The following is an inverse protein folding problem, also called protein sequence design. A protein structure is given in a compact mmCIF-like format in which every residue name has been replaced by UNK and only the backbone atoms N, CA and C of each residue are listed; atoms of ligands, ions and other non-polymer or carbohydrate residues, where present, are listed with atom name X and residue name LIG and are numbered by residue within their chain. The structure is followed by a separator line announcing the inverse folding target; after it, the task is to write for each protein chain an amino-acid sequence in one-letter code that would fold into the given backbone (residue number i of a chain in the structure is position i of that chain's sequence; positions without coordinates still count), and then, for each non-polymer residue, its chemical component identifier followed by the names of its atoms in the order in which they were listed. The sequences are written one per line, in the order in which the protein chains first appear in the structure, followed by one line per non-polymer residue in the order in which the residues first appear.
data_IF_171637082647
#
_entry.id   IF_171637082647
#
_cell.length_a   1.000
_cell.length_b   1.000
_cell.length_c   1.000
_cell.angle_alpha   90.00
_cell.angle_beta   90.00
_cell.angle_gamma   90.00
#
_symmetry.space_group_name_H-M   'P 1'
#
loop_
_entity.id
_entity.type
_entity.pdbx_description
1 polymer ?
#
# COMPACT_ATOMS: atom_id res chain seq x y z
N UNK A 1 -6.67 11.33 -5.15
CA UNK A 1 -6.38 11.09 -4.21
C UNK A 1 -6.16 10.08 -3.53
N UNK A 2 -4.49 10.09 -2.77
CA UNK A 2 -4.16 9.33 -1.83
C UNK A 2 -4.44 9.27 -0.17
N UNK A 3 -5.01 8.48 0.24
CA UNK A 3 -5.36 9.17 1.48
C UNK A 3 -4.53 8.64 3.01
N UNK A 4 -3.52 7.85 2.60
CA UNK A 4 -2.77 6.97 3.23
C UNK A 4 -1.64 7.61 3.13
N UNK A 5 -1.33 8.29 2.06
CA UNK A 5 0.20 9.05 1.73
C UNK A 5 -0.24 10.32 2.63
N UNK A 6 -1.25 11.27 2.28
CA UNK A 6 -1.31 12.44 2.96
C UNK A 6 -1.36 11.92 4.62
N UNK A 7 -1.98 10.72 5.29
CA UNK A 7 -1.82 10.32 6.77
C UNK A 7 -0.37 10.60 6.95
N UNK A 8 0.53 9.74 6.34
CA UNK A 8 1.63 9.92 6.53
C UNK A 8 2.50 11.08 6.36
N UNK A 9 2.11 11.92 5.50
CA UNK A 9 2.73 13.58 5.67
C UNK A 9 2.07 14.38 6.16
N UNK A 10 1.01 14.29 6.82
CA UNK A 10 0.50 14.74 7.98
C UNK A 10 1.17 15.62 9.03
N UNK A 11 2.01 14.60 9.63
CA UNK A 11 2.87 15.34 11.01
C UNK A 11 3.17 16.18 10.90
N UNK A 12 4.14 16.67 9.87
CA UNK A 12 4.81 17.99 9.58
C UNK A 12 3.92 19.53 10.15
N UNK A 13 2.59 19.43 8.98
CA UNK A 13 1.53 20.08 9.32
C UNK A 13 0.88 20.61 10.14
N UNK A 14 0.81 19.14 11.41
CA UNK A 14 0.27 19.55 12.59
C UNK A 14 1.08 20.48 13.50
N UNK A 15 2.46 21.15 13.34
CA UNK A 15 3.09 21.83 13.95
C UNK A 15 3.48 22.91 12.76
N UNK A 16 3.02 23.38 11.73
CA UNK A 16 3.27 24.55 10.93
C UNK A 16 5.00 24.78 10.64
N UNK A 17 5.12 23.54 10.42
CA UNK A 17 7.00 23.52 10.51
C UNK A 17 7.19 24.03 8.86
N UNK A 18 8.14 24.44 8.57
CA UNK A 18 8.88 25.06 7.41
C UNK A 18 9.17 23.92 6.25
N UNK A 19 9.15 24.47 5.14
CA UNK A 19 8.84 23.91 4.14
C UNK A 19 10.84 22.79 3.83
N UNK A 20 11.64 23.15 4.16
CA UNK A 20 12.79 22.15 4.92
C UNK A 20 12.31 21.03 5.84
N UNK A 21 11.43 21.28 6.17
CA UNK A 21 11.36 19.80 6.97
C UNK A 21 10.14 18.94 7.24
N UNK A 22 9.37 19.66 6.21
CA UNK A 22 9.04 18.37 4.92
C UNK A 22 9.23 17.80 3.80
N UNK A 23 10.45 18.34 3.84
CA UNK A 23 11.43 17.61 3.01
C UNK A 23 11.99 16.92 3.66
N UNK A 24 12.53 16.91 4.59
CA UNK A 24 13.36 16.14 5.52
C UNK A 24 12.50 14.83 5.82
N UNK A 25 11.25 15.06 6.71
CA UNK A 25 10.11 14.01 6.94
C UNK A 25 10.37 12.86 6.04
N UNK A 26 9.73 13.80 4.58
CA UNK A 26 9.81 12.34 3.79
C UNK A 26 10.72 11.58 3.05
N UNK A 27 12.11 12.12 3.24
CA UNK A 27 13.62 11.57 3.27
C UNK A 27 13.71 10.43 4.26
N UNK A 28 13.56 10.81 5.59
CA UNK A 28 13.56 10.38 6.70
C UNK A 28 12.22 9.06 7.00
N UNK A 29 11.41 9.39 6.79
CA UNK A 29 10.27 8.13 6.60
C UNK A 29 10.92 7.24 5.35
N UNK A 30 11.26 7.54 4.39
CA UNK A 30 11.75 6.51 3.07
C UNK A 30 12.95 5.56 3.39
N UNK A 31 14.14 6.34 4.39
CA UNK A 31 15.12 5.60 4.78
C UNK A 31 14.27 4.88 6.06
N UNK A 32 13.77 5.22 7.00
CA UNK A 32 13.29 4.46 8.15
C UNK A 32 12.60 3.13 7.37
N UNK A 33 11.07 3.34 6.72
CA UNK A 33 10.52 1.86 6.00
C UNK A 33 11.57 0.67 5.24
N UNK A 34 12.38 1.78 4.56
CA UNK A 34 13.84 0.81 3.83
C UNK A 34 14.64 0.36 5.03
N UNK A 35 14.87 0.89 5.81
CA UNK A 35 16.14 0.60 6.69
C UNK A 35 15.30 -0.54 7.91
N UNK A 36 13.92 -0.64 7.87
CA UNK A 36 12.93 -1.85 8.63
C UNK A 36 12.71 -2.95 7.89
N UNK A 37 12.23 -2.32 6.50
CA UNK A 37 11.93 -3.67 5.88
C UNK A 37 13.24 -4.70 5.39
N UNK A 38 14.98 -4.33 4.87
CA UNK A 38 15.60 -4.79 5.02
C UNK A 38 15.88 -5.95 6.10
N UNK A 39 16.03 -5.23 7.62
CA UNK A 39 16.50 -6.53 8.40
C UNK A 39 15.26 -7.36 8.93
N UNK A 40 14.08 -6.79 8.36
CA UNK A 40 12.69 -8.14 8.62
C UNK A 40 12.77 -9.08 7.59
N UNK A 41 13.22 -8.62 6.31
CA UNK A 41 13.17 -9.73 5.68
C UNK A 41 14.57 -10.44 5.51
N UNK A 42 15.78 -9.95 6.33
CA UNK A 42 17.22 -10.90 6.36
C UNK A 42 16.48 -11.81 7.38
N UNK A 43 15.70 -12.09 8.47
CA UNK A 43 14.74 -12.85 8.97
C UNK A 43 14.40 -13.58 8.74
N UNK A 44 13.41 -13.50 7.58
CA UNK A 44 12.68 -15.02 7.10
C UNK A 44 14.08 -15.53 6.34
N UNK A 45 14.68 -14.53 5.24
CA UNK A 45 15.88 -15.48 4.81
C UNK A 45 16.90 -15.93 5.55
N UNK A 46 16.86 -17.56 5.89
CA UNK A 46 17.42 -18.14 6.49
C UNK A 46 18.75 -18.34 5.94
N UNK A 47 19.82 -17.20 5.69
CA UNK A 47 20.60 -17.06 5.02
C UNK A 47 22.50 -17.45 5.80
N UNK A 48 22.84 -18.73 5.69
CA UNK A 48 23.98 -18.69 6.78
C UNK A 48 25.45 -17.73 6.71
N UNK A 49 25.37 -17.69 5.27
CA UNK A 49 26.91 -16.95 4.98
C UNK A 49 25.96 -15.54 5.44
N UNK A 50 27.23 -14.98 6.57
CA UNK A 50 27.72 -13.59 6.23
C UNK A 50 27.96 -12.51 5.81
N UNK A 51 28.91 -12.79 4.76
CA UNK A 51 29.11 -12.10 4.14
C UNK A 51 28.06 -11.79 2.64
N UNK A 52 27.34 -12.85 2.69
CA UNK A 52 26.18 -13.22 1.86
C UNK A 52 24.79 -12.53 2.08
N UNK A 53 24.60 -12.50 3.35
CA UNK A 53 23.37 -11.70 3.85
C UNK A 53 23.77 -10.53 4.29
N UNK A 54 24.98 -9.87 4.33
CA UNK A 54 25.27 -8.28 4.12
C UNK A 54 25.26 -7.72 3.11
N UNK A 55 25.36 -8.81 2.12
CA UNK A 55 25.60 -8.53 0.60
C UNK A 55 24.13 -8.33 0.06
N UNK A 56 22.69 -9.24 0.58
CA UNK A 56 22.18 -9.26 0.19
C UNK A 56 20.85 -8.08 0.64
N UNK A 57 21.28 -7.54 2.17
CA UNK A 57 20.98 -6.67 2.35
C UNK A 57 21.35 -5.52 2.15
N UNK A 58 22.60 -4.79 2.10
CA UNK A 58 22.93 -3.81 1.13
C UNK A 58 22.08 -3.32 -0.23
N UNK A 59 22.24 -4.85 -1.00
CA UNK A 59 21.33 -4.59 -2.59
C UNK A 59 20.00 -4.54 -2.24
N UNK A 60 19.72 -4.85 -1.43
CA UNK A 60 18.01 -4.47 -1.16
C UNK A 60 17.93 -3.33 -0.92
N UNK A 61 18.56 -2.62 0.26
CA UNK A 61 18.59 -1.52 0.74
C UNK A 61 18.34 -0.17 -0.60
N UNK A 62 19.15 -1.05 -1.36
CA UNK A 62 19.73 0.23 -2.80
C UNK A 62 18.72 -0.21 -3.61
N UNK A 63 18.03 -1.36 -3.96
CA UNK A 63 16.97 -1.59 -5.02
C UNK A 63 15.66 -1.02 -4.61
N UNK A 64 15.71 -0.75 -2.75
CA UNK A 64 14.52 0.02 -2.64
C UNK A 64 14.25 1.05 -2.37
N UNK A 65 15.59 1.74 -2.41
CA UNK A 65 16.20 3.55 -2.77
C UNK A 65 15.86 4.07 -3.87
N UNK A 66 16.47 2.96 -5.03
CA UNK A 66 16.56 3.21 -6.45
C UNK A 66 15.15 3.12 -7.07
N UNK A 67 14.49 2.12 -7.01
CA UNK A 67 13.06 2.26 -7.10
C UNK A 67 12.37 3.40 -7.34
N UNK A 68 10.98 3.33 -7.91
CA UNK A 68 10.26 4.05 -7.54
C UNK A 68 8.97 3.44 -6.70
N UNK A 69 9.14 3.25 -5.84
CA UNK A 69 8.57 2.84 -4.70
C UNK A 69 7.82 3.83 -3.82
N UNK A 70 6.64 3.96 -3.84
CA UNK A 70 5.68 4.69 -3.30
C UNK A 70 6.21 4.61 -1.87
N UNK A 71 6.29 5.43 -0.78
CA UNK A 71 6.41 5.38 0.72
C UNK A 71 5.18 4.48 1.22
N UNK A 72 4.22 4.94 1.18
CA UNK A 72 2.89 4.57 1.52
C UNK A 72 2.78 2.88 1.60
N UNK A 73 3.27 2.52 0.50
CA UNK A 73 3.01 1.04 0.05
C UNK A 73 4.04 0.10 0.63
N UNK A 74 5.07 0.23 0.89
CA UNK A 74 5.54 -0.09 2.28
C UNK A 74 5.53 -0.48 3.41
N UNK A 75 4.63 0.03 3.88
CA UNK A 75 3.74 -0.05 5.02
C UNK A 75 2.82 -1.82 5.18
N UNK A 76 2.18 -1.94 4.10
CA UNK A 76 1.41 -3.16 3.96
C UNK A 76 2.84 -4.24 3.88
N UNK A 77 3.70 -4.27 2.99
CA UNK A 77 5.05 -5.08 3.02
C UNK A 77 6.07 -5.55 4.75
N UNK A 78 5.91 -4.62 5.43
CA UNK A 78 6.42 -4.10 6.42
C UNK A 78 6.05 -4.71 7.67
N UNK A 79 4.24 -4.37 7.37
CA UNK A 79 3.41 -5.42 8.63
C UNK A 79 3.44 -6.90 8.42
N UNK A 80 3.25 -7.29 6.58
CA UNK A 80 3.02 -8.44 6.59
C UNK A 80 4.40 -9.52 7.20
N UNK A 81 5.49 -8.85 6.54
CA UNK A 81 7.11 -9.76 6.85
C UNK A 81 7.32 -9.57 8.75
N UNK A 82 6.44 -8.73 9.70
CA UNK A 82 6.90 -8.66 10.90
C UNK A 82 5.34 -9.72 11.41
N UNK A 83 4.29 -9.44 11.36
CA UNK A 83 3.21 -10.13 11.48
C UNK A 83 2.98 -10.98 11.43
N UNK A 84 3.37 -11.64 10.23
CA UNK A 84 2.81 -12.81 9.19
C UNK A 84 3.43 -13.97 9.87
N UNK A 85 3.00 -15.21 10.51
CA UNK A 85 3.85 -16.41 10.87
C UNK A 85 2.95 -18.17 10.71
N UNK A 86 3.47 -18.59 9.94
CA UNK A 86 2.59 -19.67 9.90
C UNK A 86 2.21 -20.60 11.56
N UNK A 87 3.15 -20.17 12.33
CA UNK A 87 2.94 -21.11 13.63
C UNK A 87 1.87 -20.13 14.61
N UNK A 88 2.01 -18.93 14.09
CA UNK A 88 0.69 -17.98 14.94
C UNK A 88 -0.74 -17.84 13.83
N UNK A 89 -1.66 -18.43 13.51
CA UNK A 89 -2.57 -17.85 12.56
C UNK A 89 -2.92 -16.77 13.20
N UNK A 90 -3.52 -16.59 14.19
CA UNK A 90 -4.13 -15.18 14.75
C UNK A 90 -3.52 -13.98 14.26
N UNK A 91 -1.56 -13.80 14.31
CA UNK A 91 -1.24 -12.50 13.79
C UNK A 91 -1.37 -12.33 12.60
N UNK A 92 -1.02 -13.50 11.92
CA UNK A 92 -1.04 -13.87 10.62
C UNK A 92 -2.48 -13.22 9.75
N UNK A 93 -3.41 -13.15 10.50
CA UNK A 93 -5.05 -13.03 9.91
C UNK A 93 -5.14 -11.51 10.07
N UNK A 94 -4.74 -11.28 11.21
CA UNK A 94 -4.53 -9.62 12.18
C UNK A 94 -3.48 -8.93 11.22
N UNK A 95 -2.33 -9.53 10.61
CA UNK A 95 -1.38 -8.96 9.80
C UNK A 95 -1.83 -8.43 8.37
N UNK A 96 -2.62 -10.21 7.66
CA UNK A 96 -2.60 -9.79 6.65
C UNK A 96 -4.17 -8.77 6.55
N UNK A 97 -5.34 -8.49 7.33
CA UNK A 97 -6.09 -7.75 7.25
C UNK A 97 -5.55 -6.55 7.12
N UNK A 98 -4.65 -6.11 8.35
CA UNK A 98 -4.37 -4.81 7.92
C UNK A 98 -3.84 -4.43 7.52
N UNK A 99 -2.73 -4.84 6.52
CA UNK A 99 -1.88 -4.93 5.23
C UNK A 99 -2.95 -4.54 3.79
N UNK A 100 -4.04 -5.46 3.80
CA UNK A 100 -4.60 -4.92 2.74
C UNK A 100 -6.10 -4.05 3.10
N UNK A 101 -5.92 -3.88 4.10
CA UNK A 101 -6.90 -2.56 4.58
C UNK A 101 -6.20 -1.27 3.93
N UNK A 102 -4.85 -1.12 4.61
CA UNK A 102 -3.90 -0.23 4.14
C UNK A 102 -3.51 -0.28 2.76
N UNK A 103 -3.90 -1.34 1.83
CA UNK A 103 -3.44 -1.25 0.39
C UNK A 103 -4.44 -1.07 -0.30
N UNK A 104 -5.88 -1.70 -0.06
CA UNK A 104 -7.09 -0.93 -0.39
C UNK A 104 -7.29 0.42 -0.42
N UNK A 105 -6.86 0.92 0.76
CA UNK A 105 -7.38 2.69 0.96
C UNK A 105 -6.39 3.29 -0.41
N UNK A 106 -5.34 2.61 -0.29
CA UNK A 106 -4.12 3.48 -1.32
C UNK A 106 -4.19 3.49 -2.46
N UNK A 107 -4.01 2.07 -3.00
CA UNK A 107 -4.38 2.05 -4.80
C UNK A 107 -4.91 1.13 -5.55
N UNK A 108 -5.65 1.32 -5.96
CA UNK A 108 -6.65 -0.29 -7.01
C UNK A 108 -5.41 -1.24 -7.30
N UNK A 109 -4.57 -0.43 -8.08
CA UNK A 109 -3.25 -1.81 -8.56
C UNK A 109 -2.64 -2.52 -7.63
N UNK A 110 -3.02 -2.25 -5.95
CA UNK A 110 -2.09 -3.15 -4.97
C UNK A 110 -2.68 -3.97 -3.56
N UNK A 111 -4.36 -3.64 -4.19
CA UNK A 111 -5.31 -4.73 -3.56
C UNK A 111 -5.02 -6.40 -3.59
N UNK A 112 -4.21 -6.91 -4.39
CA UNK A 112 -3.40 -8.14 -4.88
C UNK A 112 -1.80 -8.22 -3.81
N UNK A 113 -1.08 -7.36 -3.89
CA UNK A 113 0.05 -7.03 -3.14
C UNK A 113 -0.06 -8.09 -2.15
N UNK A 114 -1.03 -7.43 -0.92
CA UNK A 114 -0.80 -8.17 0.37
C UNK A 114 -1.27 -9.97 0.47
N UNK A 115 -1.83 -10.17 -0.17
CA UNK A 115 -2.31 -11.68 -0.65
C UNK A 115 -1.32 -12.28 -1.10
N UNK A 116 -0.62 -11.50 -1.93
CA UNK A 116 0.51 -12.33 -2.92
C UNK A 116 1.75 -12.36 -1.72
N UNK A 117 1.70 -11.29 -0.82
CA UNK A 117 3.81 -11.24 -0.30
C UNK A 117 3.04 -12.36 0.99
N UNK A 118 1.66 -12.77 1.50
CA UNK A 118 1.33 -13.61 2.40
C UNK A 118 1.48 -15.00 1.96
N UNK A 119 1.22 -15.24 0.76
CA UNK A 119 1.14 -16.61 0.18
C UNK A 119 2.81 -16.99 0.28
N UNK A 120 4.01 -15.94 -0.67
CA UNK A 120 5.04 -16.33 -0.53
C UNK A 120 5.61 -16.16 0.43
N UNK A 121 5.66 -15.77 1.78
CA UNK A 121 5.83 -16.11 3.12
C UNK A 121 5.53 -17.40 3.58
N UNK A 122 4.51 -17.84 3.39
CA UNK A 122 3.76 -19.57 3.73
C UNK A 122 4.83 -20.14 2.91
N UNK A 123 5.11 -20.15 1.77
CA UNK A 123 5.74 -20.98 0.84
C UNK A 123 7.18 -20.82 1.05
N UNK A 124 7.88 -19.91 2.06
CA UNK A 124 8.93 -19.87 2.17
C UNK A 124 9.17 -20.43 3.77
N UNK A 125 8.21 -20.50 4.52
CA UNK A 125 7.97 -20.95 5.72
C UNK A 125 8.25 -22.43 6.04
N UNK A 126 7.01 -22.96 4.93
CA UNK A 126 6.74 -24.65 4.88
C UNK A 126 6.96 -24.82 3.57
N UNK A 127 8.36 -25.39 4.12
CA UNK A 127 9.32 -27.03 2.63
C UNK A 127 7.65 -27.54 2.25
N UNK A 128 8.12 -27.80 0.66
CA UNK A 128 6.95 -28.63 0.02
C UNK A 128 7.51 -30.32 0.65
N UNK A 129 6.84 -30.93 1.25
CA UNK A 129 6.94 -32.67 1.03
C UNK A 129 6.42 -33.77 0.51
N UNK A 130 6.22 -33.10 -0.97
CA UNK A 130 5.92 -33.79 -1.90
C UNK A 130 4.46 -34.79 -1.94
N UNK A 131 3.54 -34.68 -0.81
CA UNK A 131 2.85 -35.96 -1.08
C UNK A 131 1.33 -35.42 -2.06
N UNK A 132 1.22 -33.71 -1.68
CA UNK A 132 -0.08 -33.35 -2.37
C UNK A 132 0.13 -31.95 -2.70
N UNK A 133 0.52 -31.80 -4.00
CA UNK A 133 0.87 -30.27 -4.34
C UNK A 133 -0.45 -29.43 -4.29
N UNK A 134 -1.85 -29.86 -4.67
CA UNK A 134 -2.82 -29.33 -4.48
C UNK A 134 -3.03 -28.84 -3.41
N UNK A 135 -3.35 -29.82 -2.26
CA UNK A 135 -3.28 -29.41 -0.29
C UNK A 135 -1.98 -28.34 -0.16
N UNK A 136 -1.09 -28.58 -0.88
CA UNK A 136 0.00 -26.99 -0.36
C UNK A 136 -0.39 -26.22 -0.87
N UNK A 137 -0.82 -26.17 -1.78
CA UNK A 137 -1.04 -24.47 -2.58
C UNK A 137 -2.33 -24.42 -2.49
N UNK A 138 -3.13 -24.80 -1.45
CA UNK A 138 -4.74 -24.62 -1.44
C UNK A 138 -4.44 -23.31 -0.24
N UNK A 139 -3.41 -23.58 0.60
CA UNK A 139 -3.27 -23.00 1.84
C UNK A 139 -3.27 -21.05 1.50
N UNK A 140 -1.76 -21.09 0.57
CA UNK A 140 -1.56 -19.68 -0.11
C UNK A 140 -2.38 -19.07 -0.85
N UNK A 141 -3.15 -20.48 -1.29
CA UNK A 141 -4.15 -19.80 -1.93
C UNK A 141 -5.33 -19.28 -1.58
N UNK A 142 -6.00 -19.04 -0.85
CA UNK A 142 -6.74 -18.88 0.56
C UNK A 142 -6.02 -17.58 0.87
N UNK A 143 -4.38 -17.56 1.64
CA UNK A 143 -4.34 -15.84 1.81
C UNK A 143 -4.46 -14.85 0.92
N UNK A 144 -4.05 -15.64 -0.17
CA UNK A 144 -3.78 -14.54 -1.51
C UNK A 144 -5.53 -14.29 -1.93
N UNK A 145 -6.51 -14.82 -2.15
CA UNK A 145 -7.70 -14.58 -1.98
C UNK A 145 -8.32 -13.77 -1.17
N UNK A 146 -8.35 -14.48 -0.21
CA UNK A 146 -8.74 -13.57 1.15
C UNK A 146 -8.06 -11.94 1.36
N UNK A 147 -6.21 -11.77 1.02
CA UNK A 147 -6.11 -10.41 1.14
C UNK A 147 -6.50 -10.00 0.22
N UNK A 148 -7.02 -10.39 -1.02
CA UNK A 148 -7.28 -9.89 -2.35
C UNK A 148 -8.76 -9.46 -2.11
N UNK A 149 -9.81 -10.26 -1.47
CA UNK A 149 -11.17 -9.73 -0.98
C UNK A 149 -11.23 -8.51 -0.41
N UNK A 150 -10.41 -8.64 0.62
CA UNK A 150 -10.39 -7.41 2.00
C UNK A 150 -9.83 -6.17 1.86
N UNK A 151 -9.03 -6.12 0.81
CA UNK A 151 -8.37 -4.81 -0.25
C UNK A 151 -9.61 -4.47 -1.04
N UNK A 152 -10.15 -4.94 -1.87
CA UNK A 152 -10.64 -4.33 -2.69
C UNK A 152 -12.40 -3.69 -2.34
N UNK A 153 -12.72 -4.69 -0.93
CA UNK A 153 -13.93 -4.38 0.16
C UNK A 153 -13.34 -2.95 0.89
N UNK A 154 -12.17 -2.87 1.21
CA UNK A 154 -12.00 -1.36 1.87
C UNK A 154 -12.03 0.17 0.81
N UNK A 155 -12.17 -0.73 -0.53
CA UNK A 155 -12.32 1.00 -1.64
C UNK A 155 -13.93 0.90 -2.22
N UNK A 156 -14.56 -0.01 -1.62
CA UNK A 156 -16.16 0.11 -1.93
C UNK A 156 -16.46 1.17 -0.83
N UNK A 157 -16.20 1.18 0.29
CA UNK A 157 -16.74 2.04 1.16
C UNK A 157 -16.80 4.03 1.27
N UNK A 158 -16.15 4.33 0.32
CA UNK A 158 -16.07 5.73 0.06
C UNK A 158 -17.04 6.10 -1.01
N UNK A 159 -16.83 5.13 -2.12
CA UNK A 159 -17.91 5.47 -3.04
C UNK A 159 -18.87 5.44 -2.72
N UNK A 160 -19.87 4.33 -2.05
CA UNK A 160 -21.01 4.62 -1.56
C UNK A 160 -21.06 6.01 -0.76
N UNK A 161 -20.79 6.07 0.22
CA UNK A 161 -20.39 7.46 0.73
C UNK A 161 -20.76 8.73 -0.41
N UNK A 162 -20.15 8.83 -1.03
CA UNK A 162 -19.85 10.05 -2.08
C UNK A 162 -21.55 10.25 -2.54
N UNK A 163 -22.18 9.07 -3.07
CA UNK A 163 -22.98 9.28 -3.96
C UNK A 163 -24.06 9.30 -3.13
N UNK A 164 -24.48 8.81 -1.93
CA UNK A 164 -25.11 9.03 -0.99
C UNK A 164 -25.58 10.54 -0.74
N UNK A 165 -24.15 11.32 -0.59
CA UNK A 165 -23.94 13.10 -0.74
C UNK A 165 -24.34 13.50 -1.92
N UNK A 166 -24.43 13.30 -3.01
CA UNK A 166 -25.07 14.09 -3.95
C UNK A 166 -26.42 14.50 -4.08
N UNK A 167 -26.92 16.15 -3.34
CA UNK A 167 -28.34 15.81 -3.09
C UNK A 167 -28.62 15.69 -5.17
N UNK A 168 -30.20 15.39 -5.16
CA UNK A 168 -30.55 15.19 -6.47
C UNK A 168 -30.71 16.76 -7.10
N UNK A 169 -30.36 17.58 -7.01
CA UNK A 169 -30.26 19.10 -6.97
C UNK A 169 -29.60 19.98 -8.70
N UNK A 170 -29.29 18.53 -9.21
CA UNK A 170 -28.34 19.12 -10.52
C UNK A 170 -29.49 19.37 -11.81
N UNK A 171 -30.51 20.32 -11.38
CA UNK A 171 -30.79 20.78 -13.07
C UNK A 171 -31.34 22.25 -13.13
N UNK A 172 -30.36 23.09 -11.91
CA UNK A 172 -30.40 24.42 -11.90
C UNK A 172 -29.34 25.24 -12.63
N UNK A 173 -28.65 24.50 -13.42
CA UNK A 173 -27.00 25.22 -13.38
C UNK A 173 -26.75 24.93 -14.76
N UNK A 174 -27.45 24.81 -16.16
CA UNK A 174 -27.61 25.31 -17.17
C UNK A 174 -28.26 25.90 -18.10
N UNK A 175 -28.93 27.21 -17.30
CA UNK A 175 -29.93 27.95 -17.76
C UNK A 175 -29.26 29.74 -17.83
N UNK A 176 -28.08 29.52 -17.14
CA UNK A 176 -27.29 30.65 -17.10
C UNK A 176 -26.32 31.38 -17.66
N UNK A 177 -25.96 30.27 -18.92
CA UNK A 177 -24.73 30.70 -20.02
C UNK A 177 -24.92 31.26 -21.17
N UNK A 178 -26.20 31.87 -21.49
CA UNK A 178 -26.65 32.28 -22.81
C UNK A 178 -26.88 33.46 -22.98
N UNK A 179 -26.17 34.56 -22.76
CA UNK A 179 -26.50 35.98 -23.39
C UNK A 179 -25.08 36.52 -22.89
N UNK A 180 -24.48 36.18 -23.27
CA UNK A 180 -23.07 37.53 -23.93
C UNK A 180 -22.48 37.10 -25.48
N UNK A 181 -23.12 37.06 -26.19
CA UNK A 181 -22.45 36.94 -27.45
C UNK A 181 -22.97 38.14 -28.11
N UNK A 182 -22.70 39.44 -28.78
CA UNK A 182 -23.45 40.18 -29.66
C UNK A 182 -22.94 41.81 -29.04
N UNK A 183 -21.80 42.45 -29.45
CA UNK A 183 -21.52 43.92 -30.06
C UNK A 183 -20.25 43.64 -30.45
N UNK A 184 -19.66 44.08 -31.45
CA UNK A 184 -19.50 44.91 -32.71
C UNK A 184 -18.20 45.61 -32.73
N UNK A 185 -17.46 45.18 -33.62
CA UNK A 185 -16.94 45.80 -34.97
C UNK A 185 -17.41 47.11 -34.94
N UNK A 186 -16.16 47.54 -34.56
CA UNK A 186 -16.36 49.14 -35.57
C UNK A 186 -15.16 50.10 -35.39
N UNK A 187 -15.03 49.87 -36.50
CA UNK A 187 -13.72 50.53 -37.27
C UNK A 187 -13.94 52.07 -38.03
N UNK A 188 -13.69 53.12 -37.53
CA UNK A 188 -12.73 53.12 -39.29
C UNK A 188 -11.55 53.65 -38.86
#
# INVERSE_FOLDING_TARGET
LHPTLHALLAPPYLFDAPLWFHRFWQMFLRLALVGLIAPALMKRLSIKNRALKIFTGMWMILFLLMGPVYLHLTIPVLILLLGFSVHRPASSWLALLAASLWAGTSRVNWYVMPGMIAAVLYLLEIPFNGKNIFNYLLKPALWFVIGTITACSATARPSLRIRLQTPSGGKQMLEGTRVIGGAESGVP
#
